data_IF_648597651794
#
_entry.id   IF_648597651794
#
_cell.length_a   1.000
_cell.length_b   1.000
_cell.length_c   1.000
_cell.angle_alpha   90.00
_cell.angle_beta   90.00
_cell.angle_gamma   90.00
#
_symmetry.space_group_name_H-M   'P 1'
#
loop_
_entity.id
_entity.type
_entity.pdbx_description
1 polymer ?
#
# COMPACT_ATOMS: atom_id res chain seq x y z
N UNK A 1 -54.70 -11.64 39.03
CA UNK A 1 -56.37 -11.62 39.04
C UNK A 1 -56.43 -10.36 38.35
N UNK A 2 -57.91 -10.02 37.43
CA UNK A 2 -58.83 -8.85 37.64
C UNK A 2 -58.10 -8.01 36.78
N UNK A 3 -57.54 -7.30 35.63
CA UNK A 3 -58.81 -6.57 34.46
C UNK A 3 -59.45 -5.84 34.66
N UNK A 4 -58.83 -4.71 33.80
CA UNK A 4 -60.30 -3.56 32.70
C UNK A 4 -60.32 -2.69 33.53
N UNK A 5 -60.23 -1.12 32.54
CA UNK A 5 -60.75 -0.81 31.37
C UNK A 5 -60.01 0.45 30.75
N UNK A 6 -59.76 1.19 29.95
CA UNK A 6 -60.06 1.65 28.66
C UNK A 6 -60.41 2.98 29.04
N UNK A 7 -60.26 3.66 28.42
CA UNK A 7 -60.36 4.90 27.44
C UNK A 7 -59.40 5.35 26.23
N UNK A 8 -58.65 5.51 25.79
CA UNK A 8 -58.82 6.25 24.03
C UNK A 8 -58.16 7.98 24.33
N UNK A 9 -57.14 8.17 23.68
CA UNK A 9 -57.58 9.12 22.39
C UNK A 9 -56.05 9.23 21.52
N UNK A 10 -56.78 8.95 20.52
CA UNK A 10 -55.62 8.63 19.21
C UNK A 10 -54.83 9.95 19.44
N UNK A 11 -53.51 10.24 19.23
CA UNK A 11 -53.59 11.85 17.90
C UNK A 11 -51.75 11.50 17.75
N UNK A 12 -51.76 11.47 16.12
CA UNK A 12 -50.53 11.96 15.52
C UNK A 12 -49.47 10.84 15.66
N UNK A 13 -49.14 10.28 14.60
CA UNK A 13 -47.80 10.09 13.89
C UNK A 13 -46.90 11.60 13.61
N UNK A 14 -45.85 11.32 14.46
CA UNK A 14 -44.62 12.42 13.39
C UNK A 14 -43.60 11.47 13.44
N UNK A 15 -43.78 10.78 11.96
CA UNK A 15 -42.10 10.22 11.76
C UNK A 15 -41.07 11.27 11.46
N UNK A 16 -40.53 11.47 12.31
CA UNK A 16 -39.21 12.79 12.09
C UNK A 16 -38.17 11.08 11.38
N UNK A 17 -38.30 11.29 10.18
CA UNK A 17 -37.06 10.98 9.71
C UNK A 17 -35.41 11.34 9.60
N UNK A 18 -35.25 11.55 10.85
CA UNK A 18 -33.38 11.85 11.11
C UNK A 18 -32.94 11.37 10.46
N UNK A 19 -32.83 12.03 8.79
CA UNK A 19 -31.71 12.04 8.09
C UNK A 19 -30.80 12.15 9.23
N UNK A 20 -29.70 11.02 9.17
CA UNK A 20 -28.36 11.12 10.03
C UNK A 20 -27.42 11.22 8.73
N UNK A 21 -26.62 12.68 9.17
CA UNK A 21 -25.78 13.20 8.63
C UNK A 21 -24.38 12.18 8.76
N UNK A 22 -23.94 11.62 7.68
CA UNK A 22 -22.91 10.78 8.19
C UNK A 22 -21.95 11.48 8.35
N UNK A 23 -21.41 11.71 9.82
CA UNK A 23 -20.53 12.13 10.30
C UNK A 23 -18.79 11.41 10.17
N UNK A 24 -18.45 12.00 8.89
CA UNK A 24 -17.58 10.98 8.60
C UNK A 24 -16.84 11.99 8.57
N UNK A 25 -15.88 12.73 9.36
CA UNK A 25 -15.55 14.44 8.98
C UNK A 25 -14.90 14.98 10.00
N UNK A 26 -15.37 15.15 11.47
CA UNK A 26 -15.41 15.78 12.39
C UNK A 26 -13.67 14.95 13.28
N UNK A 27 -12.88 14.64 12.46
CA UNK A 27 -12.09 14.59 13.14
C UNK A 27 -10.87 15.82 12.97
N UNK A 28 -10.00 15.76 13.97
CA UNK A 28 -9.16 16.98 14.15
C UNK A 28 -8.18 16.39 12.97
N UNK A 29 -8.50 18.26 11.98
CA UNK A 29 -7.52 18.31 11.06
C UNK A 29 -6.39 18.09 10.60
N UNK A 30 -6.16 16.67 9.55
CA UNK A 30 -4.59 16.15 9.91
C UNK A 30 -3.77 16.93 9.14
N UNK A 31 -3.73 18.18 9.06
CA UNK A 31 -3.00 18.88 8.02
C UNK A 31 -2.98 20.29 9.01
N UNK A 32 -3.48 20.60 9.95
CA UNK A 32 -3.65 21.67 10.96
C UNK A 32 -2.58 22.52 11.66
N UNK A 33 -1.17 21.52 11.44
CA UNK A 33 0.07 22.38 12.12
C UNK A 33 0.71 22.54 11.30
N UNK A 34 0.54 22.34 9.55
CA UNK A 34 1.01 22.84 8.61
C UNK A 34 0.87 24.39 8.78
N UNK A 35 1.50 25.14 7.77
CA UNK A 35 1.30 26.89 7.38
C UNK A 35 0.57 26.50 5.98
N UNK A 36 0.02 27.68 5.63
CA UNK A 36 -1.41 28.05 5.09
C UNK A 36 -0.77 27.30 3.50
N UNK A 37 0.37 27.97 3.25
CA UNK A 37 1.09 27.20 2.20
C UNK A 37 1.26 26.30 1.28
N UNK A 38 1.87 25.46 2.69
CA UNK A 38 2.17 23.92 2.44
C UNK A 38 1.04 23.15 2.75
N UNK A 39 -0.06 23.22 3.52
CA UNK A 39 -1.56 22.97 3.81
C UNK A 39 -2.08 22.96 2.30
N UNK A 40 -2.28 23.94 1.46
CA UNK A 40 -3.15 23.99 0.37
C UNK A 40 -2.33 23.31 -0.61
N UNK A 41 -1.04 23.12 -0.74
CA UNK A 41 -0.17 22.17 -1.85
C UNK A 41 -0.70 21.00 -1.54
N UNK A 42 -0.59 20.13 0.09
CA UNK A 42 -1.12 18.88 0.13
C UNK A 42 -2.11 18.72 -0.16
N UNK A 43 -3.10 19.75 -0.01
CA UNK A 43 -4.47 19.35 -0.23
C UNK A 43 -5.09 18.98 -1.74
N UNK A 44 -4.24 20.03 -2.62
CA UNK A 44 -4.20 20.13 -4.16
C UNK A 44 -3.51 18.86 -4.83
N UNK A 45 -2.87 18.24 -3.89
CA UNK A 45 -2.12 17.06 -4.16
C UNK A 45 -3.01 15.58 -3.93
N UNK A 46 -3.82 15.87 -2.80
CA UNK A 46 -4.89 15.02 -2.86
C UNK A 46 -5.97 14.71 -3.59
N UNK A 47 -6.47 16.20 -3.61
CA UNK A 47 -7.68 16.33 -4.74
C UNK A 47 -7.13 16.13 -6.19
N UNK A 48 -5.94 16.24 -6.76
CA UNK A 48 -5.78 15.59 -8.04
C UNK A 48 -5.38 13.91 -7.57
N UNK A 49 -5.07 13.28 -6.83
CA UNK A 49 -4.78 12.08 -6.79
C UNK A 49 -6.48 11.26 -7.02
N UNK A 50 -7.44 12.25 -6.03
CA UNK A 50 -8.55 11.54 -6.77
C UNK A 50 -9.40 11.81 -7.38
N UNK A 51 -8.70 13.20 -8.22
CA UNK A 51 -9.41 13.29 -9.57
C UNK A 51 -9.03 12.49 -10.31
N UNK A 52 -7.66 11.41 -10.04
CA UNK A 52 -6.76 10.73 -11.30
C UNK A 52 -7.46 9.27 -10.71
N UNK A 53 -8.23 8.90 -9.80
CA UNK A 53 -8.32 7.75 -9.35
C UNK A 53 -7.46 6.97 -8.69
N UNK A 54 -6.28 7.78 -8.41
CA UNK A 54 -5.27 7.22 -7.46
C UNK A 54 -5.30 7.11 -5.79
N UNK A 55 -4.70 6.06 -5.14
CA UNK A 55 -5.21 5.62 -3.62
C UNK A 55 -4.80 7.24 -3.33
N UNK A 56 -5.49 7.48 -2.41
CA UNK A 56 -5.27 9.60 -1.83
C UNK A 56 -4.63 8.71 -0.08
N UNK A 57 -4.33 7.84 0.25
CA UNK A 57 -4.20 7.44 1.60
C UNK A 57 -2.79 7.73 1.59
N UNK A 58 -1.99 6.83 0.45
CA UNK A 58 -0.51 7.21 0.75
C UNK A 58 0.15 8.82 0.74
N UNK A 59 -0.59 9.65 0.18
CA UNK A 59 -0.19 11.34 0.12
C UNK A 59 -0.38 11.71 1.26
N UNK A 60 -1.87 11.03 1.93
CA UNK A 60 -2.12 12.26 3.05
C UNK A 60 -1.10 11.34 4.52
N UNK A 61 -1.10 10.23 4.16
CA UNK A 61 -0.48 9.30 5.47
C UNK A 61 0.98 9.87 5.52
N UNK A 62 2.01 10.39 4.04
CA UNK A 62 2.96 10.95 4.41
C UNK A 62 3.50 12.37 4.50
N UNK A 63 2.31 13.26 4.41
CA UNK A 63 2.08 14.57 4.81
C UNK A 63 1.90 14.49 6.60
N UNK A 64 1.17 13.46 7.73
CA UNK A 64 1.25 13.10 8.43
C UNK A 64 2.32 12.60 9.29
N UNK A 65 2.89 11.88 8.46
CA UNK A 65 4.73 11.61 8.79
C UNK A 65 5.22 12.44 9.36
N UNK A 66 5.34 13.53 8.12
CA UNK A 66 6.02 14.64 8.14
C UNK A 66 6.10 15.80 8.98
N UNK A 67 4.37 16.03 9.84
CA UNK A 67 4.23 16.59 10.14
C UNK A 67 4.31 15.70 11.76
N UNK A 68 4.15 14.41 12.05
CA UNK A 68 4.65 13.87 13.12
C UNK A 68 6.14 14.01 13.69
N UNK A 69 7.10 14.20 12.46
CA UNK A 69 8.43 14.12 12.81
C UNK A 69 9.03 15.47 12.71
N UNK A 70 8.01 16.52 12.70
CA UNK A 70 8.53 17.88 12.80
C UNK A 70 9.35 18.54 11.61
N UNK A 71 8.73 17.95 10.42
CA UNK A 71 9.35 18.58 9.26
C UNK A 71 8.70 20.15 8.74
N UNK A 72 9.75 20.86 8.43
CA UNK A 72 9.08 22.10 8.16
C UNK A 72 8.18 21.77 6.69
N UNK A 73 7.46 22.20 6.57
CA UNK A 73 6.47 22.44 5.26
C UNK A 73 6.33 22.37 4.18
N UNK A 74 7.77 23.15 3.22
CA UNK A 74 7.98 22.98 2.21
C UNK A 74 8.46 21.54 2.22
N UNK A 75 9.53 20.79 3.02
CA UNK A 75 10.13 19.61 2.72
C UNK A 75 8.73 18.53 2.63
N UNK A 76 7.83 18.66 3.43
CA UNK A 76 6.67 18.19 3.65
C UNK A 76 5.64 18.13 2.18
N UNK A 77 5.24 19.28 1.48
CA UNK A 77 4.84 19.36 0.76
C UNK A 77 6.12 18.70 -1.04
N UNK A 78 7.02 18.96 -0.85
CA UNK A 78 8.27 18.32 -1.66
C UNK A 78 7.78 16.62 -1.65
N UNK A 79 8.01 16.23 -0.44
CA UNK A 79 7.94 14.85 -0.25
C UNK A 79 6.65 14.08 -0.40
N UNK A 80 5.71 14.60 -0.16
CA UNK A 80 4.25 13.96 -0.46
C UNK A 80 4.01 14.22 -2.28
N UNK A 81 4.95 15.52 -2.96
CA UNK A 81 4.46 15.23 -4.63
C UNK A 81 5.54 13.91 -5.15
N UNK A 82 6.32 13.88 -4.55
CA UNK A 82 6.98 12.54 -4.86
C UNK A 82 6.20 11.36 -4.83
N UNK A 83 5.76 11.07 -3.39
CA UNK A 83 4.38 10.75 -3.42
C UNK A 83 3.73 10.25 -4.19
N UNK A 84 2.67 11.33 -5.21
CA UNK A 84 1.81 11.37 -5.62
C UNK A 84 2.14 11.24 -7.23
N UNK A 85 3.70 11.48 -7.70
CA UNK A 85 4.14 11.44 -8.69
C UNK A 85 4.23 9.75 -8.93
N UNK A 86 5.16 9.01 -7.92
CA UNK A 86 5.12 7.78 -7.93
C UNK A 86 4.18 6.88 -8.21
N UNK A 87 2.71 7.37 -7.23
CA UNK A 87 1.49 6.46 -7.61
C UNK A 87 1.16 6.65 -9.41
N UNK A 88 1.15 8.15 -9.99
CA UNK A 88 1.36 8.14 -11.56
C UNK A 88 1.98 7.35 -12.09
N UNK A 89 3.13 7.16 -12.14
CA UNK A 89 4.17 5.96 -12.16
C UNK A 89 3.66 4.93 -12.29
N UNK A 90 3.34 4.82 -10.88
CA UNK A 90 3.22 2.89 -10.75
C UNK A 90 2.08 2.78 -11.57
N UNK A 91 0.56 3.40 -11.59
CA UNK A 91 -0.37 3.62 -12.56
C UNK A 91 -0.12 3.52 -13.93
N UNK A 92 0.75 4.03 -14.50
CA UNK A 92 1.36 3.96 -16.27
C UNK A 92 2.29 2.89 -16.39
N UNK A 93 3.24 2.12 -15.07
CA UNK A 93 4.01 1.13 -15.65
C UNK A 93 2.88 -0.01 -15.20
N UNK A 94 1.89 -0.26 -14.67
CA UNK A 94 0.99 -1.49 -13.95
C UNK A 94 0.07 -1.39 -15.03
N UNK A 95 -0.06 -0.37 -15.44
CA UNK A 95 -1.93 -0.32 -16.43
C UNK A 95 -3.21 0.22 -15.69
N UNK A 96 -4.20 0.44 -16.27
CA UNK A 96 -5.51 0.74 -15.69
C UNK A 96 -5.85 -0.10 -15.07
N UNK A 97 -5.76 -1.77 -15.18
CA UNK A 97 -6.31 -3.00 -14.18
C UNK A 97 -5.55 -3.37 -12.85
N UNK A 98 -4.81 -2.62 -12.54
CA UNK A 98 -3.77 -2.31 -11.43
C UNK A 98 -5.02 -1.59 -9.92
N UNK A 99 -5.04 -2.63 -9.39
CA UNK A 99 -5.84 -2.27 -8.84
C UNK A 99 -4.85 -0.78 -7.06
N UNK A 100 -5.50 -0.43 -6.31
CA UNK A 100 -5.46 0.13 -5.36
C UNK A 100 -4.15 0.46 -4.25
N UNK A 101 -3.94 -1.05 -3.76
CA UNK A 101 -3.02 -1.92 -2.86
C UNK A 101 -1.86 -2.10 -3.81
N UNK A 102 -1.90 -2.66 -5.54
CA UNK A 102 -0.99 -2.82 -6.33
C UNK A 102 -0.08 -1.65 -6.64
N UNK A 103 -0.94 -0.44 -6.48
CA UNK A 103 -0.83 0.99 -7.14
C UNK A 103 0.18 1.68 -5.80
N UNK A 104 -0.42 1.40 -4.55
CA UNK A 104 0.47 1.44 -3.40
C UNK A 104 1.86 1.02 -3.24
N UNK A 105 2.01 -0.48 -3.61
CA UNK A 105 2.93 -1.04 -3.20
C UNK A 105 3.54 -0.66 -4.27
N UNK A 106 3.26 -0.48 -5.76
CA UNK A 106 4.37 -0.07 -6.98
C UNK A 106 4.89 1.38 -6.49
N UNK A 107 4.05 2.47 -6.47
CA UNK A 107 4.75 3.72 -5.66
C UNK A 107 6.12 3.35 -4.85
N UNK A 108 5.82 3.02 -3.53
CA UNK A 108 7.00 2.31 -2.69
C UNK A 108 8.39 2.01 -3.39
N UNK A 109 7.67 0.97 -4.01
CA UNK A 109 9.03 0.56 -4.79
C UNK A 109 9.44 0.98 -5.84
N UNK A 110 8.79 1.68 -6.66
CA UNK A 110 9.44 2.76 -7.23
C UNK A 110 10.16 3.78 -6.71
N UNK A 111 10.06 4.16 -5.15
CA UNK A 111 10.35 5.42 -4.38
C UNK A 111 11.75 4.66 -3.48
N UNK A 112 11.55 3.45 -3.49
CA UNK A 112 13.02 2.82 -3.04
C UNK A 112 13.87 2.36 -4.19
N UNK A 113 13.83 3.25 -5.49
CA UNK A 113 15.02 2.90 -6.87
C UNK A 113 14.39 1.74 -7.44
N UNK A 114 13.77 0.71 -6.97
CA UNK A 114 13.38 -0.52 -7.92
C UNK A 114 13.12 -0.22 -9.50
N UNK A 115 13.55 -0.14 -10.85
CA UNK A 115 12.96 0.10 -11.97
C UNK A 115 11.47 -0.39 -12.26
N UNK A 116 10.91 0.78 -13.15
CA UNK A 116 9.98 0.41 -13.72
C UNK A 116 9.13 -1.09 -14.43
N UNK A 117 10.39 -1.29 -15.18
CA UNK A 117 10.83 -2.57 -16.06
C UNK A 117 10.76 -3.78 -14.83
N UNK A 118 11.04 -3.90 -13.74
CA UNK A 118 10.76 -4.96 -12.39
C UNK A 118 9.71 -5.35 -11.91
N UNK A 119 8.76 -3.65 -11.94
CA UNK A 119 7.04 -4.08 -11.45
C UNK A 119 6.65 -4.81 -13.00
N UNK A 120 7.05 -4.71 -14.47
CA UNK A 120 5.98 -5.18 -15.03
C UNK A 120 6.28 -6.97 -15.30
N UNK A 121 7.79 -6.96 -14.77
CA UNK A 121 8.37 -8.46 -14.86
C UNK A 121 7.59 -9.32 -13.85
N UNK A 122 7.27 -8.59 -12.71
CA UNK A 122 6.66 -9.16 -11.38
C UNK A 122 4.94 -9.37 -12.08
N UNK A 123 4.43 -8.56 -12.53
CA UNK A 123 3.34 -8.31 -13.06
C UNK A 123 3.01 -9.67 -14.59
N UNK A 124 4.05 -9.48 -15.35
CA UNK A 124 3.40 -10.95 -16.60
C UNK A 124 3.76 -12.15 -15.46
N UNK A 125 4.88 -12.59 -14.90
CA UNK A 125 5.17 -13.65 -14.03
C UNK A 125 3.50 -13.68 -13.10
N UNK A 126 2.89 -12.69 -12.77
CA UNK A 126 1.89 -13.44 -11.55
C UNK A 126 0.34 -13.46 -12.36
N UNK A 127 0.71 -14.04 -13.43
CA UNK A 127 -0.53 -14.91 -14.88
C UNK A 127 -1.77 -13.72 -13.49
N UNK A 128 -2.23 -13.18 -13.37
CA UNK A 128 -3.44 -12.37 -13.05
C UNK A 128 -3.91 -12.39 -11.32
N UNK A 129 -2.37 -13.44 -10.79
CA UNK A 129 -2.29 -13.21 -9.32
C UNK A 129 -2.23 -11.62 -8.93
N UNK A 130 -2.32 -10.88 -7.76
CA UNK A 130 -2.07 -9.54 -7.09
C UNK A 130 -0.78 -9.71 -6.95
N UNK A 131 0.04 -8.62 -7.42
CA UNK A 131 1.73 -8.54 -7.26
C UNK A 131 1.73 -7.47 -6.26
N UNK A 132 0.62 -6.86 -4.95
CA UNK A 132 0.97 -6.23 -3.82
C UNK A 132 2.29 -6.90 -2.95
N UNK A 133 1.91 -8.36 -2.50
CA UNK A 133 3.03 -9.09 -1.99
C UNK A 133 4.11 -8.93 -2.37
N UNK A 134 4.19 -9.43 -3.36
CA UNK A 134 6.16 -9.17 -3.83
C UNK A 134 6.39 -7.86 -4.09
N UNK A 135 6.01 -6.53 -4.63
CA UNK A 135 5.92 -5.11 -4.35
C UNK A 135 6.66 -4.82 -2.90
N UNK A 136 5.78 -5.08 -1.67
CA UNK A 136 5.28 -4.97 -0.60
C UNK A 136 7.22 -5.24 -0.22
N UNK A 137 7.20 -6.55 -0.01
CA UNK A 137 8.47 -7.41 0.35
C UNK A 137 10.05 -6.91 -0.74
N UNK A 138 9.90 -6.70 -2.11
CA UNK A 138 10.81 -6.26 -3.06
C UNK A 138 10.94 -4.89 -2.22
N UNK A 139 10.26 -3.78 -2.00
CA UNK A 139 10.69 -2.33 -1.28
C UNK A 139 10.90 -2.64 0.27
N UNK A 140 11.13 -3.54 0.73
CA UNK A 140 10.97 -3.94 2.40
C UNK A 140 12.83 -4.38 2.32
N UNK A 141 13.15 -5.68 1.06
CA UNK A 141 14.85 -5.67 1.00
C UNK A 141 15.60 -4.40 0.64
N UNK A 142 14.96 -3.85 0.18
CA UNK A 142 15.84 -2.96 -0.64
C UNK A 142 16.25 -1.62 0.53
N UNK A 143 15.03 -1.53 1.41
CA UNK A 143 15.07 -0.44 1.97
C UNK A 143 16.08 -1.09 3.19
N UNK A 144 16.34 -2.19 3.47
CA UNK A 144 17.26 -3.18 4.69
C UNK A 144 18.38 -3.51 3.68
N UNK A 145 18.74 -2.74 2.99
CA UNK A 145 20.62 -2.42 2.52
C UNK A 145 20.27 -3.62 1.10
N UNK A 146 19.63 -4.55 0.76
CA UNK A 146 19.65 -5.45 -0.44
C UNK A 146 19.57 -4.52 -1.53
N UNK A 147 20.78 -5.05 -2.44
CA UNK A 147 21.23 -4.05 -3.67
C UNK A 147 19.60 -4.82 -4.74
N UNK A 148 19.57 -3.13 -5.39
CA UNK A 148 18.36 -3.17 -5.99
C UNK A 148 17.82 -4.43 -6.92
N UNK A 149 18.86 -4.55 -7.78
CA UNK A 149 19.14 -5.82 -9.02
C UNK A 149 19.24 -7.41 -8.18
N UNK A 150 20.09 -7.57 -7.22
CA UNK A 150 19.67 -8.47 -6.16
C UNK A 150 18.27 -8.90 -6.02
N UNK A 151 17.38 -7.75 -5.37
CA UNK A 151 16.54 -8.11 -4.93
C UNK A 151 15.33 -8.15 -5.54
N UNK A 152 15.36 -7.39 -7.50
CA UNK A 152 14.29 -7.49 -8.44
C UNK A 152 14.43 -8.92 -8.88
N UNK A 153 15.53 -9.79 -8.77
CA UNK A 153 15.95 -11.23 -9.88
C UNK A 153 15.62 -11.95 -8.18
N UNK A 154 15.95 -11.71 -7.44
CA UNK A 154 15.36 -12.99 -6.17
C UNK A 154 14.03 -13.45 -6.04
N UNK A 155 13.16 -11.82 -5.83
CA UNK A 155 11.92 -11.84 -5.88
C UNK A 155 11.17 -12.25 -6.74
N UNK A 156 11.56 -12.21 -8.28
CA UNK A 156 11.08 -12.12 -9.03
C UNK A 156 10.99 -14.07 -9.56
N UNK A 157 12.75 -14.81 -9.22
CA UNK A 157 12.40 -15.83 -9.38
C UNK A 157 11.60 -17.28 -8.15
N UNK A 158 11.55 -16.45 -6.71
CA UNK A 158 10.66 -16.40 -6.11
C UNK A 158 9.14 -16.44 -6.39
N UNK A 159 8.78 -15.86 -7.55
CA UNK A 159 7.54 -15.61 -7.72
C UNK A 159 7.27 -16.47 -8.94
N UNK A 160 8.06 -16.54 -10.01
CA UNK A 160 7.62 -17.77 -11.03
C UNK A 160 8.30 -19.02 -10.63
N UNK A 161 8.70 -18.94 -9.20
CA UNK A 161 8.84 -20.65 -8.73
C UNK A 161 7.45 -20.80 -7.92
N UNK A 162 6.60 -19.70 -8.21
CA UNK A 162 5.43 -20.37 -7.44
C UNK A 162 5.21 -19.94 -5.93
N UNK A 163 6.19 -19.61 -5.43
CA UNK A 163 6.30 -18.88 -3.56
C UNK A 163 5.07 -18.47 -3.48
N UNK A 164 4.35 -18.52 -2.16
CA UNK A 164 2.89 -18.01 -1.27
C UNK A 164 3.42 -16.97 -0.89
N UNK A 165 2.34 -15.86 -0.66
CA UNK A 165 2.56 -15.08 0.23
C UNK A 165 3.13 -14.98 1.57
N UNK A 166 2.64 -16.30 2.01
CA UNK A 166 3.40 -16.19 3.66
C UNK A 166 4.69 -16.70 3.31
N UNK A 167 5.51 -17.18 1.92
CA UNK A 167 6.61 -17.79 2.05
C UNK A 167 7.89 -15.99 1.57
N UNK A 168 7.08 -14.93 0.73
CA UNK A 168 7.72 -13.82 0.56
C UNK A 168 7.56 -12.89 2.00
N UNK A 169 6.06 -12.61 2.86
CA UNK A 169 6.25 -12.09 3.75
C UNK A 169 7.34 -12.25 4.76
N UNK A 170 7.44 -13.75 5.01
CA UNK A 170 8.51 -14.30 5.73
C UNK A 170 10.09 -13.34 5.48
N UNK A 171 10.19 -13.24 4.41
CA UNK A 171 11.50 -13.23 4.28
C UNK A 171 12.25 -12.13 4.55
N UNK A 172 11.83 -10.76 4.58
CA UNK A 172 12.61 -9.64 4.61
C UNK A 172 13.23 -9.90 6.55
N UNK A 173 12.25 -10.40 7.17
CA UNK A 173 12.60 -10.43 8.87
C UNK A 173 13.81 -11.64 8.85
N UNK A 174 13.69 -12.72 7.97
CA UNK A 174 15.00 -13.45 7.87
C UNK A 174 16.09 -13.07 7.52
N UNK A 175 16.13 -12.53 6.33
CA UNK A 175 17.61 -11.51 5.72
C UNK A 175 17.28 -10.85 6.83
N UNK A 176 16.62 -9.96 7.65
CA UNK A 176 17.00 -8.67 8.99
C UNK A 176 17.60 -9.53 9.77
N UNK A 177 17.46 -10.72 10.27
CA UNK A 177 18.13 -11.88 11.41
C UNK A 177 19.75 -12.01 10.81
N UNK A 178 19.54 -12.37 9.76
CA UNK A 178 21.10 -12.93 8.98
C UNK A 178 22.25 -11.57 9.03
N UNK A 179 21.37 -9.92 8.60
CA UNK A 179 22.37 -8.67 8.67
C UNK A 179 22.60 -8.48 9.95
N UNK A 180 22.09 -8.65 11.13
CA UNK A 180 22.30 -8.36 12.47
C UNK A 180 23.31 -9.48 13.37
N UNK A 181 23.33 -10.34 12.36
CA UNK A 181 24.61 -11.62 12.75
C UNK A 181 25.56 -11.74 12.00
N UNK A 182 25.49 -10.38 11.35
CA UNK A 182 26.93 -10.08 10.63
C UNK A 182 27.00 -10.23 8.88
N UNK A 183 25.67 -10.78 8.57
CA UNK A 183 25.81 -11.01 6.90
C UNK A 183 25.61 -10.00 5.85
N UNK A 184 26.46 -10.20 4.58
CA UNK A 184 26.40 -9.14 4.08
C UNK A 184 24.93 -8.87 3.42
N UNK A 185 23.53 -8.13 3.45
CA UNK A 185 22.40 -7.70 2.97
C UNK A 185 21.79 -8.48 1.44
N UNK A 186 23.01 -9.22 0.44
CA UNK A 186 22.78 -9.69 -0.84
C UNK A 186 23.05 -11.28 -0.11
N UNK A 187 24.24 -11.28 0.66
CA UNK A 187 24.43 -12.54 0.92
C UNK A 187 23.18 -13.75 1.65
N UNK A 188 22.84 -13.14 2.50
CA UNK A 188 21.30 -13.27 3.28
C UNK A 188 20.30 -12.86 3.07
N UNK A 189 19.52 -12.19 1.73
CA UNK A 189 18.64 -12.58 0.71
C UNK A 189 18.82 -13.90 -0.23
N UNK A 190 19.97 -14.13 -0.94
CA UNK A 190 20.42 -15.35 -1.38
C UNK A 190 20.07 -16.34 -0.72
N UNK A 191 20.38 -17.03 0.52
CA UNK A 191 20.98 -17.51 1.21
C UNK A 191 19.18 -18.06 1.79
N UNK A 192 18.86 -17.05 1.64
CA UNK A 192 17.11 -17.67 2.52
C UNK A 192 15.90 -17.41 1.71
N UNK A 193 16.20 -17.15 0.07
CA UNK A 193 15.53 -17.62 -1.11
C UNK A 193 15.83 -18.77 -1.21
N UNK A 194 16.65 -19.83 -1.22
CA UNK A 194 17.07 -20.54 -1.36
C UNK A 194 16.32 -22.13 -0.59
N UNK A 195 16.14 -21.35 0.70
CA UNK A 195 15.38 -22.15 1.63
C UNK A 195 13.87 -22.04 1.23
N UNK A 196 13.10 -21.47 0.75
CA UNK A 196 11.68 -21.46 0.04
C UNK A 196 11.32 -22.23 -1.02
N UNK A 197 10.61 -23.24 -0.73
CA UNK A 197 10.26 -24.11 -1.83
C UNK A 197 9.51 -23.60 -2.85
N UNK A 198 9.93 -24.50 -4.04
CA UNK A 198 9.48 -23.97 -5.39
C UNK A 198 7.90 -24.74 -5.43
N UNK A 199 6.94 -24.16 -5.84
CA UNK A 199 5.71 -24.40 -5.92
C UNK A 199 5.48 -24.81 -7.98
N UNK A 200 5.74 -25.77 -8.82
CA UNK A 200 5.32 -25.63 -10.11
C UNK A 200 3.95 -26.04 -10.27
N UNK A 201 3.35 -25.54 -11.12
CA UNK A 201 1.92 -25.65 -11.11
C UNK A 201 1.85 -26.89 -11.99
N UNK A 202 0.61 -28.17 -11.50
CA UNK A 202 0.47 -29.38 -11.83
C UNK A 202 1.33 -29.19 -13.81
N UNK A 203 1.71 -30.11 -14.09
CA UNK A 203 1.62 -30.70 -15.56
C UNK A 203 0.19 -30.62 -16.22
N UNK A 204 0.00 -29.68 -17.28
CA UNK A 204 -1.23 -30.74 -18.22
C UNK A 204 -1.18 -32.04 -18.17
N UNK A 205 -1.68 -32.99 -17.73
CA UNK A 205 -2.23 -34.19 -18.50
C UNK A 205 -2.97 -34.16 -19.49
N UNK A 206 -1.76 -34.86 -21.02
CA UNK A 206 -2.45 -34.58 -22.19
C UNK A 206 -3.60 -35.47 -22.40
N UNK A 207 -4.89 -35.23 -22.79
CA UNK A 207 -5.71 -35.91 -22.99
C UNK A 207 -5.56 -36.68 -23.73
#
# INVERSE_FOLDING_TARGET
>A
MNRRNVRRALSALLAVAMAAPTLLAQGPDPLAKLDTASRRMVQSLIDSARAEGLPTQPVLSKAQEGVSKHVSGPIIARVVRTVFLSLRQARATLGSGANRDELTAGAAALQAGIPAAALIDLRHAGRGKSITVPLVVLADLVTRGVPRDTASRAILQLWQGGAGDADLLGLPRAVEQDIVSGAAPGDALLNRARTIPIRLPPAKVPE
#
